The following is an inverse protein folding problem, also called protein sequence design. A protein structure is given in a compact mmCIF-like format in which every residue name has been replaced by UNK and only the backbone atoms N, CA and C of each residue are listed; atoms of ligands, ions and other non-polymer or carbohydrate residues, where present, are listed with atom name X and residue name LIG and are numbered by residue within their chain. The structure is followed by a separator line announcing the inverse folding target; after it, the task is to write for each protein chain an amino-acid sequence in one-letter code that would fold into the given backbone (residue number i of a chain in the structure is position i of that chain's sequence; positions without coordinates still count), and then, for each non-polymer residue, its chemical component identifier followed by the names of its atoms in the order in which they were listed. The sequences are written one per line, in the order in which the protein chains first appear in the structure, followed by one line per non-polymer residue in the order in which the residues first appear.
data_IF_462323728789
#
_entry.id   IF_462323728789
#
_cell.length_a   1.000
_cell.length_b   1.000
_cell.length_c   1.000
_cell.angle_alpha   90.00
_cell.angle_beta   90.00
_cell.angle_gamma   90.00
#
_symmetry.space_group_name_H-M   'P 1'
#
loop_
_entity.id
_entity.type
_entity.pdbx_description
1 polymer ?
#
# COMPACT_ATOMS: atom_id res chain seq x y z
N UNK A 1 5.26 7.96 14.49
CA UNK A 1 6.98 8.33 15.01
C UNK A 1 7.56 6.85 14.51
N UNK A 2 7.60 5.94 15.26
CA UNK A 2 8.53 4.94 14.74
C UNK A 2 7.91 3.91 13.42
N UNK A 3 6.30 3.83 13.21
CA UNK A 3 5.96 3.04 12.06
C UNK A 3 5.89 4.20 10.87
N UNK A 4 6.20 5.49 11.33
CA UNK A 4 6.35 6.25 9.81
C UNK A 4 7.21 6.07 9.10
N UNK A 5 8.95 6.21 10.17
CA UNK A 5 9.62 6.08 9.35
C UNK A 5 9.64 4.73 9.08
N UNK A 6 9.60 3.62 9.36
CA UNK A 6 9.38 2.31 8.49
C UNK A 6 8.43 2.41 7.71
N UNK A 7 7.18 3.13 7.05
CA UNK A 7 6.94 3.12 6.21
C UNK A 7 7.69 3.92 4.84
N UNK A 8 8.15 4.77 5.36
CA UNK A 8 8.90 5.57 4.34
C UNK A 8 10.44 4.73 3.54
N UNK A 9 11.04 4.23 4.85
CA UNK A 9 12.17 3.06 4.17
C UNK A 9 11.44 1.61 2.81
N UNK A 10 10.40 1.52 3.58
CA UNK A 10 9.74 0.63 2.78
C UNK A 10 9.70 1.14 1.58
N UNK A 11 9.01 2.21 1.70
CA UNK A 11 8.38 3.19 0.14
C UNK A 11 9.90 3.08 -0.26
N UNK A 12 10.90 3.53 0.01
CA UNK A 12 12.11 3.93 -1.09
C UNK A 12 12.48 2.95 -1.48
N UNK A 13 12.70 1.63 -0.97
CA UNK A 13 12.43 0.12 -1.19
C UNK A 13 12.07 0.07 -2.51
N UNK A 14 10.61 -0.28 -2.16
CA UNK A 14 9.62 -0.22 -3.28
C UNK A 14 9.67 0.31 -4.34
N UNK A 15 9.55 1.75 -4.38
CA UNK A 15 10.43 2.76 -5.23
C UNK A 15 11.08 2.87 -6.55
N UNK A 16 12.12 2.07 -5.81
CA UNK A 16 13.45 1.93 -6.60
C UNK A 16 13.03 0.55 -7.16
N UNK A 17 12.64 -0.45 -6.45
CA UNK A 17 12.12 -1.80 -7.23
C UNK A 17 11.15 -1.72 -8.45
N UNK A 18 10.25 -1.05 -8.55
CA UNK A 18 8.97 -0.54 -9.45
C UNK A 18 9.93 -0.09 -10.49
N UNK A 19 10.51 1.03 -10.04
CA UNK A 19 11.56 1.46 -11.15
C UNK A 19 12.44 0.70 -11.75
N UNK A 20 13.14 -0.28 -11.42
CA UNK A 20 13.98 -0.55 -11.79
C UNK A 20 13.69 -1.74 -12.84
N UNK A 21 12.36 -2.05 -12.56
CA UNK A 21 11.44 -2.78 -13.37
C UNK A 21 10.72 -2.70 -14.69
N UNK A 22 10.21 -1.12 -14.24
CA UNK A 22 9.33 -0.23 -15.53
C UNK A 22 10.10 0.42 -16.17
N UNK A 23 11.17 0.84 -15.76
CA UNK A 23 12.17 2.14 -16.27
C UNK A 23 13.24 1.58 -16.28
N UNK A 24 13.64 0.34 -16.90
CA UNK A 24 15.03 -0.38 -16.59
C UNK A 24 16.12 0.48 -17.36
N UNK A 25 17.15 0.60 -16.79
CA UNK A 25 18.37 1.72 -17.22
C UNK A 25 19.41 0.55 -16.76
N UNK A 26 20.40 0.60 -17.83
CA UNK A 26 22.11 0.17 -17.47
C UNK A 26 22.80 0.89 -16.76
N UNK A 27 23.04 0.76 -15.43
CA UNK A 27 23.83 1.55 -15.03
C UNK A 27 25.55 1.06 -15.25
N UNK A 28 26.56 1.53 -14.23
CA UNK A 28 27.85 1.07 -14.13
C UNK A 28 28.03 -0.23 -13.97
N UNK A 29 28.45 -0.92 -14.78
CA UNK A 29 28.80 -2.81 -14.65
C UNK A 29 28.03 -3.52 -15.00
N UNK A 30 27.13 -2.75 -15.78
CA UNK A 30 25.84 -3.66 -16.59
C UNK A 30 24.95 -4.12 -15.80
N UNK A 31 24.39 -3.42 -14.75
CA UNK A 31 23.46 -3.91 -13.61
C UNK A 31 22.11 -2.75 -13.96
N UNK A 32 21.17 -3.57 -14.08
CA UNK A 32 19.86 -2.53 -13.87
C UNK A 32 19.69 -1.61 -12.60
N UNK A 33 19.51 -0.29 -12.87
CA UNK A 33 19.64 0.51 -12.29
C UNK A 33 18.14 1.27 -12.07
N UNK A 34 17.61 2.13 -11.14
CA UNK A 34 17.12 2.90 -10.68
C UNK A 34 16.85 4.49 -10.82
N UNK A 35 16.84 5.04 -11.41
CA UNK A 35 17.25 6.75 -11.60
C UNK A 35 16.26 7.21 -10.38
N UNK A 36 16.68 7.99 -9.76
CA UNK A 36 15.91 8.88 -8.65
C UNK A 36 14.53 10.14 -9.38
N UNK A 37 15.27 10.30 -10.74
CA UNK A 37 14.87 11.19 -11.74
C UNK A 37 13.43 10.03 -12.10
N UNK A 38 12.99 9.02 -12.51
CA UNK A 38 12.04 8.22 -13.02
C UNK A 38 11.57 7.82 -11.70
N UNK A 39 12.09 7.50 -10.54
CA UNK A 39 11.67 6.86 -9.63
C UNK A 39 10.41 7.83 -8.64
N UNK A 40 10.34 9.55 -8.84
CA UNK A 40 9.72 10.72 -9.04
C UNK A 40 8.75 10.54 -9.18
N UNK A 41 8.09 9.67 -10.54
CA UNK A 41 6.76 9.13 -10.82
C UNK A 41 5.78 8.95 -9.86
N UNK A 42 6.60 7.59 -8.99
CA UNK A 42 5.30 7.49 -7.82
C UNK A 42 4.64 8.17 -7.08
N UNK A 43 5.64 9.31 -6.95
CA UNK A 43 5.60 10.23 -6.13
C UNK A 43 4.65 11.14 -6.23
N UNK A 44 4.53 11.62 -8.30
CA UNK A 44 3.40 12.39 -8.63
C UNK A 44 2.06 11.64 -8.53
N UNK A 45 1.77 10.53 -8.39
CA UNK A 45 0.17 10.00 -7.93
C UNK A 45 -0.42 10.19 -9.24
N UNK A 46 0.22 9.91 -10.79
CA UNK A 46 -0.64 10.11 -12.14
C UNK A 46 -0.52 8.67 -12.57
N UNK A 47 -0.70 7.69 -12.26
CA UNK A 47 -0.25 6.42 -12.98
C UNK A 47 -1.07 6.57 -14.19
N UNK A 48 -2.24 6.76 -14.51
CA UNK A 48 -3.26 6.88 -15.85
C UNK A 48 -2.38 7.98 -16.42
N UNK A 49 -1.75 8.73 -16.68
CA UNK A 49 -0.76 9.27 -17.33
C UNK A 49 0.56 8.59 -18.31
N UNK A 50 0.44 7.30 -17.81
CA UNK A 50 1.64 6.72 -18.37
C UNK A 50 1.06 5.81 -19.57
N UNK A 51 1.61 5.82 -20.65
CA UNK A 51 1.50 4.92 -21.96
C UNK A 51 1.03 3.68 -21.33
N UNK A 52 1.72 2.96 -20.27
CA UNK A 52 2.22 1.35 -19.97
C UNK A 52 0.96 1.15 -18.99
N UNK A 53 0.36 1.88 -18.29
CA UNK A 53 -0.71 1.92 -17.56
C UNK A 53 -2.37 1.40 -18.24
N UNK A 54 -2.29 1.19 -19.13
CA UNK A 54 -3.39 0.13 -19.75
C UNK A 54 -2.94 -0.93 -20.04
N UNK A 55 -1.92 -1.30 -19.82
CA UNK A 55 -1.50 -2.92 -20.06
C UNK A 55 -1.04 -3.86 -18.61
N UNK A 56 -1.25 -2.93 -17.84
CA UNK A 56 -0.78 -3.48 -16.52
C UNK A 56 -1.74 -4.63 -16.14
N UNK A 57 -1.49 -5.60 -15.47
CA UNK A 57 -2.06 -6.26 -14.68
C UNK A 57 -2.64 -5.68 -13.63
N UNK A 58 -3.93 -6.28 -13.30
CA UNK A 58 -4.68 -5.80 -11.94
C UNK A 58 -4.48 -5.98 -10.49
N UNK A 59 -2.94 -6.74 -10.45
CA UNK A 59 -2.15 -6.82 -9.43
C UNK A 59 -0.89 -5.95 -9.67
N UNK A 60 -0.61 -5.55 -10.83
CA UNK A 60 0.50 -4.76 -10.60
C UNK A 60 -0.14 -3.59 -11.07
N UNK A 61 -1.66 -3.17 -10.90
CA UNK A 61 -2.22 -1.74 -10.53
C UNK A 61 -2.10 -1.51 -9.12
N UNK A 62 -2.77 -2.40 -8.60
CA UNK A 62 -2.62 -2.75 -7.28
C UNK A 62 -1.61 -2.21 -6.21
N UNK A 63 -0.11 -3.06 -6.83
CA UNK A 63 0.77 -2.88 -6.10
C UNK A 63 1.41 -1.40 -6.26
N UNK A 64 1.41 -1.07 -7.39
CA UNK A 64 1.61 0.91 -8.25
C UNK A 64 1.15 1.38 -6.76
N UNK A 65 -0.25 1.14 -6.70
CA UNK A 65 -1.55 2.17 -5.76
C UNK A 65 -0.87 2.08 -4.62
N UNK A 66 -0.28 1.35 -4.09
CA UNK A 66 0.37 0.51 -2.42
C UNK A 66 1.38 1.74 -2.46
N UNK A 67 2.59 1.60 -3.46
CA UNK A 67 3.14 1.75 -3.26
C UNK A 67 3.18 3.78 -3.48
N UNK A 68 2.18 4.08 -4.15
CA UNK A 68 2.14 5.76 -4.29
C UNK A 68 1.45 5.98 -3.16
N UNK A 69 1.01 5.41 -2.05
CA UNK A 69 0.17 5.13 -0.81
C UNK A 69 0.85 5.77 -0.30
N UNK A 70 2.12 5.06 -0.41
CA UNK A 70 3.42 5.11 1.00
C UNK A 70 4.48 6.11 0.79
N UNK A 71 4.42 6.24 -0.25
CA UNK A 71 5.46 7.33 -0.87
C UNK A 71 5.05 8.73 -0.45
N UNK A 72 5.57 9.76 0.05
CA UNK A 72 5.79 11.09 0.42
C UNK A 72 5.10 11.66 -0.85
N UNK A 73 4.44 12.93 -0.65
CA UNK A 73 4.16 13.72 -2.08
C UNK A 73 5.75 14.22 -2.27
N UNK A 74 6.46 14.93 -1.07
CA UNK A 74 7.73 15.53 -1.18
C UNK A 74 8.96 15.32 -2.09
N UNK A 75 8.66 13.50 -2.39
CA UNK A 75 9.52 12.82 -3.11
C UNK A 75 9.27 13.07 -4.09
N UNK A 76 8.31 14.10 -5.19
CA UNK A 76 8.36 14.19 -6.34
C UNK A 76 9.54 14.86 -6.94
N UNK A 77 9.95 15.73 -5.77
CA UNK A 77 11.30 16.71 -6.43
C UNK A 77 12.39 15.42 -5.74
N UNK A 78 13.03 15.20 -7.29
CA UNK A 78 14.13 14.23 -7.06
C UNK A 78 15.37 14.52 -5.93
N UNK A 79 15.60 15.60 -5.78
CA UNK A 79 16.54 15.68 -4.60
C UNK A 79 16.36 15.70 -3.38
N UNK A 80 14.94 15.73 -3.45
CA UNK A 80 14.18 14.77 -1.88
C UNK A 80 14.44 13.94 -1.70
N UNK A 81 13.96 12.87 -2.57
CA UNK A 81 13.99 11.35 -2.61
C UNK A 81 15.35 10.82 -2.75
N UNK A 82 16.56 11.29 -3.80
CA UNK A 82 17.55 11.07 -3.30
C UNK A 82 18.17 11.41 -2.16
N UNK A 83 18.08 12.33 -1.09
CA UNK A 83 18.62 12.66 0.04
C UNK A 83 17.81 11.60 1.12
N UNK A 84 16.76 10.88 0.52
CA UNK A 84 15.93 10.03 1.43
C UNK A 84 16.57 8.58 1.44
N UNK A 85 16.81 8.14 -0.15
CA UNK A 85 17.77 7.27 -0.24
C UNK A 85 18.94 7.20 0.46
N UNK A 86 19.92 8.33 0.35
CA UNK A 86 21.12 8.08 0.75
C UNK A 86 21.43 8.37 2.39
N UNK A 87 20.33 9.06 3.16
CA UNK A 87 20.03 8.85 4.47
C UNK A 87 19.15 7.22 4.71
N UNK A 88 18.79 6.47 4.11
CA UNK A 88 18.33 5.14 4.33
C UNK A 88 20.11 4.51 3.87
N UNK A 89 20.40 4.34 3.28
CA UNK A 89 21.60 3.71 3.06
C UNK A 89 22.98 4.05 3.96
N UNK A 90 22.59 5.25 4.56
CA UNK A 90 23.74 6.04 5.87
C UNK A 90 25.17 6.10 5.20
N UNK A 91 24.93 7.51 3.90
CA UNK A 91 25.83 7.71 3.29
C UNK A 91 26.32 9.03 3.87
N UNK A 92 25.36 9.52 4.39
CA UNK A 92 25.93 10.97 4.94
C UNK A 92 27.15 10.92 6.27
N UNK A 93 27.01 9.48 6.92
CA UNK A 93 27.42 9.24 8.25
C UNK A 93 29.52 8.65 7.89
N UNK A 94 30.07 9.60 8.76
CA UNK A 94 31.49 9.32 8.69
C UNK A 94 31.74 8.49 9.52
N UNK A 95 30.74 8.10 10.39
CA UNK A 95 31.27 6.82 11.80
C UNK A 95 30.14 5.74 11.26
N UNK A 96 31.01 4.37 11.45
CA UNK A 96 30.66 3.33 10.48
C UNK A 96 29.36 2.68 11.58
N UNK A 97 28.67 3.23 12.67
CA UNK A 97 28.11 2.94 13.66
C UNK A 97 26.04 3.16 13.19
N UNK A 98 26.06 4.04 12.34
CA UNK A 98 24.84 4.02 11.75
C UNK A 98 24.72 2.74 10.46
N UNK A 99 24.51 2.03 11.15
CA UNK A 99 24.27 0.79 10.09
C UNK A 99 23.48 1.38 8.80
N UNK A 100 23.84 0.70 8.01
CA UNK A 100 23.15 1.01 6.60
C UNK A 100 21.60 0.19 6.71
N UNK A 101 20.13 0.99 6.68
CA UNK A 101 18.86 0.48 7.36
C UNK A 101 18.09 -0.13 6.24
N UNK A 102 18.60 -0.06 4.81
CA UNK A 102 18.34 -0.93 3.61
C UNK A 102 19.04 -2.34 3.56
N UNK A 103 19.90 -2.57 4.89
CA UNK A 103 20.75 -3.74 5.12
C UNK A 103 21.14 -4.45 3.93
N UNK A 104 22.09 -3.40 3.44
CA UNK A 104 22.85 -3.57 2.30
C UNK A 104 21.55 -3.96 0.67
N UNK A 105 21.00 -3.91 0.68
CA UNK A 105 19.63 -4.16 -0.15
C UNK A 105 19.61 -2.69 -1.46
N UNK A 106 19.90 -1.49 -0.95
CA UNK A 106 19.92 -0.63 -1.84
C UNK A 106 21.31 0.03 -2.20
N UNK A 107 22.05 0.07 -3.25
CA UNK A 107 23.40 0.43 -3.10
C UNK A 107 23.34 1.27 -4.03
N UNK A 108 23.95 2.18 -4.19
CA UNK A 108 24.00 3.76 -5.19
C UNK A 108 25.03 3.44 -6.23
N UNK A 109 24.79 4.14 -7.85
CA UNK A 109 25.34 4.03 -8.88
C UNK A 109 26.51 4.63 -9.11
N UNK A 110 27.81 3.86 -8.89
CA UNK A 110 29.06 5.18 -9.10
C UNK A 110 29.52 5.01 -7.23
N UNK A 111 30.87 5.68 -7.60
CA UNK A 111 31.90 5.56 -6.40
C UNK A 111 31.33 6.60 -5.48
N UNK A 112 30.86 7.53 -5.87
CA UNK A 112 30.86 8.57 -5.08
C UNK A 112 29.16 8.89 -4.64
N UNK A 113 28.77 8.72 -3.42
CA UNK A 113 27.30 8.69 -3.10
C UNK A 113 26.67 10.13 -3.38
N UNK A 114 27.45 11.09 -3.07
CA UNK A 114 26.90 12.59 -3.29
C UNK A 114 26.14 12.94 -5.29
N UNK A 115 26.97 11.98 -6.05
CA UNK A 115 27.10 12.29 -7.12
C UNK A 115 25.93 11.39 -7.84
N UNK A 116 25.74 10.19 -7.14
CA UNK A 116 24.71 9.04 -7.59
C UNK A 116 23.52 9.80 -8.16
N UNK A 117 22.96 9.65 -9.37
CA UNK A 117 22.00 9.94 -9.70
C UNK A 117 20.83 8.36 -10.20
N UNK A 118 21.43 7.33 -9.86
CA UNK A 118 20.70 5.97 -9.67
C UNK A 118 21.14 5.12 -8.41
N UNK A 119 20.19 4.48 -8.14
CA UNK A 119 20.74 3.28 -7.57
C UNK A 119 20.29 1.61 -8.09
N UNK A 120 20.79 0.67 -7.49
CA UNK A 120 20.43 -0.60 -7.37
C UNK A 120 19.77 -1.18 -6.29
N UNK A 121 18.75 -2.01 -6.48
CA UNK A 121 18.11 -3.29 -6.01
C UNK A 121 18.44 -4.37 -5.60
N UNK A 122 19.49 -4.77 -4.77
CA UNK A 122 19.61 -6.39 -4.59
C UNK A 122 18.21 -7.31 -4.84
N UNK A 123 17.50 -7.40 -5.30
CA UNK A 123 16.17 -8.15 -5.47
C UNK A 123 16.28 -9.45 -6.04
N UNK A 124 17.66 -9.63 -6.51
CA UNK A 124 17.35 -10.57 -7.06
C UNK A 124 17.07 -11.13 -8.54
N UNK A 125 16.54 -9.86 -9.02
CA UNK A 125 15.83 -9.76 -10.74
C UNK A 125 13.89 -9.90 -10.39
N UNK A 126 13.61 -10.67 -9.01
CA UNK A 126 12.46 -10.03 -9.53
C UNK A 126 11.92 -8.98 -8.67
N UNK A 127 11.63 -7.96 -9.29
CA UNK A 127 11.49 -6.44 -8.49
C UNK A 127 9.69 -6.50 -8.07
N UNK A 128 9.61 -6.85 -8.64
CA UNK A 128 8.06 -6.57 -8.61
C UNK A 128 7.91 -7.65 -7.19
N UNK A 129 7.89 -8.73 -7.33
CA UNK A 129 7.94 -9.69 -5.94
C UNK A 129 8.92 -9.31 -4.80
N UNK A 130 9.94 -8.35 -4.82
CA UNK A 130 10.11 -7.79 -4.06
C UNK A 130 9.41 -6.65 -3.81
N UNK A 131 9.36 -5.96 -4.36
CA UNK A 131 8.29 -4.43 -3.71
C UNK A 131 7.05 -4.98 -3.37
N UNK A 132 6.27 -6.24 -3.66
CA UNK A 132 5.31 -6.62 -3.21
C UNK A 132 5.34 -7.21 -1.68
N UNK A 133 6.50 -7.93 -1.36
CA UNK A 133 6.79 -8.84 0.06
C UNK A 133 7.09 -7.54 1.04
N UNK A 134 7.61 -5.96 0.51
CA UNK A 134 8.06 -5.18 1.36
C UNK A 134 6.60 -4.37 2.04
N UNK A 135 5.57 -4.28 0.90
CA UNK A 135 4.65 -3.00 1.03
C UNK A 135 3.58 -4.04 1.69
N UNK A 136 3.34 -5.52 1.84
CA UNK A 136 2.62 -5.93 2.01
C UNK A 136 1.66 -6.11 3.42
N UNK A 137 2.77 -6.22 4.69
CA UNK A 137 2.72 -5.28 5.74
C UNK A 137 1.81 -4.34 5.95
N UNK A 138 1.74 -3.32 5.80
CA UNK A 138 0.88 -2.06 5.63
C UNK A 138 -0.39 -2.37 4.84
N UNK A 139 -0.66 -3.07 4.22
CA UNK A 139 -2.33 -3.34 3.49
C UNK A 139 -2.41 -4.57 3.37
N UNK A 140 -4.05 -4.44 5.27
CA UNK A 140 -4.36 -5.74 4.78
C UNK A 140 -5.35 -5.91 4.02
N UNK A 141 -5.09 -7.32 3.22
CA UNK A 141 -6.39 -7.58 2.03
C UNK A 141 -7.56 -7.49 2.88
N UNK A 142 -8.56 -6.79 2.73
CA UNK A 142 -9.91 -7.29 3.52
C UNK A 142 -10.52 -8.23 4.44
N UNK A 143 -9.25 -8.49 5.61
CA UNK A 143 -9.72 -9.04 6.79
C UNK A 143 -10.92 -7.60 7.62
N UNK A 144 -12.05 -7.62 6.61
CA UNK A 144 -13.33 -7.16 7.01
C UNK A 144 -13.22 -8.04 8.13
N UNK A 145 -13.42 -7.09 9.38
CA UNK A 145 -13.75 -7.98 10.86
C UNK A 145 -14.85 -9.12 10.32
N UNK A 146 -14.90 -10.08 10.53
CA UNK A 146 -15.91 -11.43 10.82
C UNK A 146 -17.37 -10.35 10.97
N UNK A 147 -18.45 -10.49 10.34
CA UNK A 147 -19.86 -10.24 10.91
C UNK A 147 -19.60 -10.43 12.30
N UNK A 148 -20.77 -9.32 12.92
CA UNK A 148 -20.82 -10.00 14.15
C UNK A 148 -21.81 -10.91 13.91
N UNK A 149 -21.87 -12.27 15.15
CA UNK A 149 -23.14 -12.71 15.23
C UNK A 149 -24.27 -12.33 15.41
N UNK A 150 -25.58 -12.95 14.60
CA UNK A 150 -26.79 -11.80 15.20
C UNK A 150 -27.07 -12.31 16.48
N UNK A 151 -28.19 -10.94 17.05
CA UNK A 151 -29.02 -11.07 18.31
C UNK A 151 -29.54 -12.00 18.16
N UNK A 152 -29.63 -12.67 19.50
CA UNK A 152 -30.37 -14.10 19.47
C UNK A 152 -31.69 -13.48 20.76
N UNK A 153 -32.53 -14.42 20.86
CA UNK A 153 -32.99 -13.60 22.23
C UNK A 153 -32.55 -13.86 23.68
N UNK A 154 -33.07 -12.71 24.25
CA UNK A 154 -31.92 -12.42 25.02
C UNK A 154 -31.67 -11.01 25.22
N UNK A 155 -31.10 -9.95 26.40
CA UNK A 155 -30.51 -8.69 26.25
C UNK A 155 -29.44 -8.38 26.29
N UNK A 156 -29.52 -7.28 25.10
CA UNK A 156 -28.18 -6.96 24.30
C UNK A 156 -28.29 -5.00 24.60
N UNK A 157 -26.87 -5.11 25.01
CA UNK A 157 -26.75 -3.30 25.07
C UNK A 157 -26.06 -3.08 23.90
N UNK A 158 -26.60 -1.67 23.89
CA UNK A 158 -25.62 -0.96 22.36
C UNK A 158 -24.54 -0.64 22.66
N UNK A 159 -23.31 -0.65 22.29
CA UNK A 159 -21.89 0.35 22.55
C UNK A 159 -22.62 1.94 23.03
N UNK A 160 -21.56 2.18 24.36
CA UNK A 160 -21.40 3.18 24.85
C UNK A 160 -21.29 4.53 23.48
N UNK A 161 -22.10 5.00 23.28
CA UNK A 161 -21.50 6.57 22.01
C UNK A 161 -21.45 7.75 23.04
N UNK A 162 -20.35 8.35 23.03
CA UNK A 162 -19.98 9.77 24.25
C UNK A 162 -20.46 10.87 22.69
N UNK A 163 -21.76 11.35 23.33
CA UNK A 163 -22.27 12.56 22.33
C UNK A 163 -21.48 13.73 22.69
N UNK A 164 -20.30 14.05 22.98
CA UNK A 164 -20.13 15.78 23.47
C UNK A 164 -19.77 15.63 25.23
N UNK A 165 -19.03 16.61 25.34
CA UNK A 165 -19.24 16.85 27.39
C UNK A 165 -20.40 17.38 27.59
N UNK A 166 -21.39 18.08 26.99
CA UNK A 166 -22.75 18.60 27.48
C UNK A 166 -23.82 17.57 27.13
N UNK A 167 -23.47 16.57 26.32
CA UNK A 167 -24.47 15.56 26.61
C UNK A 167 -24.15 13.90 27.00
N UNK A 168 -23.49 14.09 27.16
CA UNK A 168 -23.35 12.33 28.16
C UNK A 168 -22.60 11.39 27.42
N UNK A 169 -22.94 10.50 28.05
CA UNK A 169 -22.90 8.68 27.44
C UNK A 169 -24.30 8.57 27.32
N UNK A 170 -25.03 8.07 26.17
CA UNK A 170 -26.13 7.22 25.76
C UNK A 170 -25.67 5.65 25.31
N UNK A 171 -26.46 4.82 25.84
CA UNK A 171 -26.57 3.37 25.78
C UNK A 171 -27.75 2.98 25.74
N UNK A 172 -28.36 2.23 24.82
CA UNK A 172 -29.40 1.75 24.85
C UNK A 172 -29.54 0.28 25.43
N UNK A 173 -30.37 -0.26 25.85
CA UNK A 173 -30.27 -2.24 26.39
C UNK A 173 -31.98 -2.43 25.47
N UNK A 174 -31.74 -3.71 24.53
CA UNK A 174 -32.84 -3.90 24.03
C UNK A 174 -32.87 -5.56 24.07
N UNK A 175 -34.36 -5.91 24.50
CA UNK A 175 -34.34 -7.47 24.65
C UNK A 175 -34.99 -7.82 23.80
N UNK A 176 -34.56 -8.96 23.32
CA UNK A 176 -35.89 -9.73 21.94
C UNK A 176 -36.05 -10.84 23.11
N UNK A 177 -37.47 -11.32 22.68
CA UNK A 177 -38.09 -12.16 23.48
C UNK A 177 -38.44 -13.35 22.62
N UNK A 178 -38.16 -14.62 23.64
CA UNK A 178 -38.08 -15.99 22.86
C UNK A 178 -39.73 -16.09 22.25
N UNK A 179 -39.40 -16.73 21.42
CA UNK A 179 -40.93 -16.73 20.36
C UNK A 179 -40.90 -18.15 19.90
N UNK A 180 -42.22 -18.83 19.60
CA UNK A 180 -42.26 -20.13 18.68
C UNK A 180 -41.13 -20.78 17.70
N UNK A 181 -40.88 -19.10 16.94
CA UNK A 181 -40.31 -19.74 15.37
C UNK A 181 -38.99 -18.50 15.81
N UNK A 182 -38.54 -17.76 17.22
CA UNK A 182 -36.88 -17.08 17.20
C UNK A 182 -36.94 -17.87 18.60
N UNK A 183 -35.95 -19.26 18.65
CA UNK A 183 -35.70 -19.69 19.98
C UNK A 183 -33.98 -19.91 19.94
N UNK A 184 -33.23 -19.61 18.80
CA UNK A 184 -32.07 -19.15 19.03
C UNK A 184 -31.72 -18.30 17.71
N UNK A 185 -30.56 -17.38 17.63
CA UNK A 185 -30.09 -16.40 16.33
C UNK A 185 -30.02 -17.38 15.35
N UNK A 186 -30.30 -16.51 14.08
CA UNK A 186 -29.97 -17.18 12.59
C UNK A 186 -28.40 -16.88 12.60
N UNK A 187 -27.99 -18.21 11.68
CA UNK A 187 -26.35 -18.05 11.80
C UNK A 187 -25.94 -16.90 10.38
N UNK A 188 -25.04 -17.08 9.88
CA UNK A 188 -24.87 -16.01 8.66
C UNK A 188 -25.17 -16.55 6.85
N UNK A 189 -25.60 -18.09 7.12
CA UNK A 189 -26.11 -18.53 6.21
C UNK A 189 -27.71 -17.78 5.66
N UNK A 190 -28.05 -17.57 6.89
CA UNK A 190 -29.36 -16.72 6.63
C UNK A 190 -28.93 -14.98 5.74
N UNK A 191 -28.01 -14.58 5.90
CA UNK A 191 -27.39 -13.86 5.03
C UNK A 191 -27.61 -14.03 3.32
N UNK A 192 -28.17 -12.70 2.59
CA UNK A 192 -28.17 -13.30 1.00
C UNK A 192 -26.64 -13.05 0.68
N UNK A 193 -26.23 -14.18 -0.17
CA UNK A 193 -25.37 -14.58 -1.05
C UNK A 193 -24.59 -13.27 -1.86
N UNK A 194 -24.19 -12.73 -1.58
CA UNK A 194 -23.11 -11.25 -2.63
C UNK A 194 -22.30 -12.04 -3.70
N UNK A 195 -22.97 -12.34 -4.53
CA UNK A 195 -21.81 -12.73 -5.90
C UNK A 195 -21.31 -11.91 -6.51
N UNK A 196 -19.97 -11.08 -6.26
CA UNK A 196 -19.40 -10.14 -7.20
C UNK A 196 -19.20 -10.99 -8.16
N UNK A 197 -19.80 -10.11 -9.60
CA UNK A 197 -19.25 -10.36 -11.59
C UNK A 197 -17.50 -10.51 -10.69
N UNK A 198 -17.16 -11.13 -11.73
CA UNK A 198 -15.62 -11.35 -12.38
C UNK A 198 -15.28 -9.90 -12.62
N UNK A 199 -13.84 -9.41 -11.90
CA UNK A 199 -12.94 -8.39 -12.82
C UNK A 199 -13.88 -8.25 -14.20
N UNK A 200 -13.87 -6.67 -14.42
CA UNK A 200 -14.07 -6.20 -15.87
C UNK A 200 -13.10 -5.11 -16.30
N UNK A 201 -12.26 -5.47 -17.35
CA UNK A 201 -11.16 -4.40 -17.52
C UNK A 201 -11.73 -3.04 -18.00
N UNK A 202 -13.28 -3.11 -18.63
CA UNK A 202 -13.45 -1.79 -18.94
C UNK A 202 -15.52 -1.81 -18.65
N UNK A 203 -15.80 -0.83 -17.65
CA UNK A 203 -16.91 0.03 -17.51
C UNK A 203 -17.58 0.46 -18.51
N UNK A 204 -17.63 0.26 -20.02
CA UNK A 204 -17.88 1.35 -20.85
C UNK A 204 -19.26 0.83 -20.83
N UNK A 205 -20.71 1.58 -21.12
CA UNK A 205 -21.58 1.41 -21.56
C UNK A 205 -21.53 1.39 -23.07
N UNK A 206 -21.76 0.04 -23.21
CA UNK A 206 -21.82 -0.07 -24.91
C UNK A 206 -22.70 0.99 -25.75
N UNK A 207 -22.46 1.63 -26.66
CA UNK A 207 -23.20 2.88 -27.08
C UNK A 207 -24.33 2.35 -27.78
N UNK A 208 -24.44 1.44 -27.81
CA UNK A 208 -26.09 0.51 -28.16
C UNK A 208 -27.07 1.00 -27.26
N UNK A 209 -26.38 1.08 -26.11
CA UNK A 209 -27.86 1.83 -25.09
C UNK A 209 -28.14 2.76 -24.28
N UNK A 210 -27.07 3.80 -25.18
CA UNK A 210 -27.44 4.96 -24.96
C UNK A 210 -27.78 5.71 -25.72
N UNK A 211 -28.60 4.76 -26.83
CA UNK A 211 -29.51 5.77 -27.72
C UNK A 211 -31.04 5.31 -27.58
#
# INVERSE_FOLDING_TARGET
MANERRADEVAIMAVLALTAHYFPRTGTGGKVVATFRDATFFAHRKPQAWSGWPTLTADERNLIRQVMLLTPPEWANEQKLKNAALDLTGAFTLDDDLDDRSGGTIVLDGNDPFKADAAHVRAGGDFLGYAHSRTDQFFTWGKRRRAHPFAGPGTWKTRAAHLGEKHGVTRRQITFQRTGSFREAPGHEALPTLTTRPYRERIAPVVEQLL
#
